data_IF_111707202177
#
_entry.id   IF_111707202177
#
_cell.length_a   1.000
_cell.length_b   1.000
_cell.length_c   1.000
_cell.angle_alpha   90.00
_cell.angle_beta   90.00
_cell.angle_gamma   90.00
#
_symmetry.space_group_name_H-M   'P 1'
#
loop_
_entity.id
_entity.type
_entity.pdbx_description
1 polymer ?
#
# COMPACT_ATOMS: atom_id res chain seq x y z
N UNK A 1 5.66 -16.29 -7.42
CA UNK A 1 6.89 -15.84 -8.66
C UNK A 1 8.24 -14.86 -7.53
N UNK A 2 8.08 -13.60 -6.84
CA UNK A 2 9.41 -13.66 -6.38
C UNK A 2 10.24 -14.14 -5.73
N UNK A 3 9.75 -15.50 -4.54
CA UNK A 3 11.12 -16.04 -3.83
C UNK A 3 11.70 -17.15 -5.22
N UNK A 4 10.96 -17.73 -6.72
CA UNK A 4 11.41 -18.31 -7.81
C UNK A 4 12.80 -17.09 -8.40
N UNK A 5 12.32 -15.83 -8.50
CA UNK A 5 13.09 -15.05 -9.14
C UNK A 5 14.30 -14.81 -8.05
N UNK A 6 14.11 -14.95 -6.79
CA UNK A 6 15.06 -14.37 -5.69
C UNK A 6 16.02 -15.76 -5.78
N UNK A 7 15.91 -17.06 -5.79
CA UNK A 7 16.00 -18.32 -5.61
C UNK A 7 16.85 -18.30 -7.15
N UNK A 8 17.11 -17.27 -8.45
CA UNK A 8 17.66 -17.82 -9.74
C UNK A 8 19.06 -16.17 -9.59
N UNK A 9 18.13 -14.94 -8.97
CA UNK A 9 19.21 -14.12 -9.26
C UNK A 9 18.90 -13.43 -7.68
N UNK A 10 19.60 -14.15 -6.89
CA UNK A 10 19.55 -13.09 -5.18
C UNK A 10 19.72 -11.64 -5.07
N UNK A 11 20.98 -11.30 -5.65
CA UNK A 11 21.63 -10.17 -5.72
C UNK A 11 20.36 -9.26 -6.52
N UNK A 12 19.97 -9.31 -7.46
CA UNK A 12 19.60 -7.91 -8.02
C UNK A 12 18.09 -8.27 -7.00
N UNK A 13 17.07 -9.56 -6.69
CA UNK A 13 16.30 -9.36 -6.62
C UNK A 13 16.16 -8.72 -5.02
N UNK A 14 17.00 -9.04 -4.15
CA UNK A 14 17.30 -8.38 -3.07
C UNK A 14 17.02 -6.81 -2.87
N UNK A 15 17.66 -6.31 -3.93
CA UNK A 15 17.40 -4.65 -3.73
C UNK A 15 16.49 -4.30 -4.20
N UNK A 16 15.58 -4.48 -4.86
CA UNK A 16 13.98 -4.74 -5.82
C UNK A 16 12.92 -4.99 -4.62
N UNK A 17 13.71 -5.98 -3.57
CA UNK A 17 12.27 -6.53 -2.41
C UNK A 17 11.86 -5.12 -1.61
N UNK A 18 12.15 -4.64 -1.09
CA UNK A 18 11.74 -3.10 -0.18
C UNK A 18 10.38 -2.41 -1.15
N UNK A 19 10.46 -2.43 -2.68
CA UNK A 19 10.10 -1.96 -3.38
C UNK A 19 8.86 -2.47 -3.89
N UNK A 20 8.77 -3.72 -4.39
CA UNK A 20 8.25 -4.99 -4.54
C UNK A 20 7.04 -5.29 -3.82
N UNK A 21 7.63 -5.27 -2.12
CA UNK A 21 6.63 -5.16 -1.14
C UNK A 21 5.78 -4.28 -0.85
N UNK A 22 6.29 -3.04 -1.00
CA UNK A 22 5.87 -1.98 -0.94
C UNK A 22 4.45 -1.49 -1.60
N UNK A 23 4.49 -1.51 -3.05
CA UNK A 23 3.38 -1.94 -3.93
C UNK A 23 2.69 -2.91 -3.81
N UNK A 24 3.33 -4.16 -3.25
CA UNK A 24 2.21 -5.26 -3.12
C UNK A 24 1.01 -4.85 -1.62
N UNK A 25 1.69 -4.17 -0.39
CA UNK A 25 0.84 -3.65 0.61
C UNK A 25 0.09 -2.39 0.11
N UNK A 26 0.78 -1.49 -0.70
CA UNK A 26 -0.07 -0.05 -1.41
C UNK A 26 -1.57 -1.09 -2.23
N UNK A 27 -1.23 -1.83 -3.23
CA UNK A 27 -2.53 -2.72 -3.62
C UNK A 27 -3.21 -3.61 -2.61
N UNK A 28 -3.13 -4.12 -1.35
CA UNK A 28 -3.56 -4.84 -0.39
C UNK A 28 -4.64 -3.52 0.27
N UNK A 29 -3.49 -2.61 0.35
CA UNK A 29 -4.63 -1.03 1.04
C UNK A 29 -5.87 -0.67 0.23
N UNK A 30 -5.42 -0.40 -0.70
CA UNK A 30 -6.72 -0.17 -2.14
C UNK A 30 -7.67 -1.16 -2.30
N UNK A 31 -7.59 -2.30 -2.13
CA UNK A 31 -8.48 -3.46 -2.18
C UNK A 31 -9.36 -3.71 -0.76
N UNK A 32 -8.74 -3.52 0.20
CA UNK A 32 -9.06 -3.44 1.89
C UNK A 32 -10.23 -2.65 1.68
N UNK A 33 -9.57 -1.14 1.08
CA UNK A 33 -10.50 0.03 0.71
C UNK A 33 -11.47 -0.04 0.25
N UNK A 34 -11.43 -0.70 -0.74
CA UNK A 34 -12.82 -0.42 -2.56
C UNK A 34 -13.57 -1.80 -1.52
N UNK A 35 -13.12 -2.63 -0.50
CA UNK A 35 -14.10 -3.38 0.25
C UNK A 35 -14.61 -2.87 1.71
N UNK A 36 -14.76 -1.43 1.96
CA UNK A 36 -15.25 -0.97 3.21
C UNK A 36 -14.38 -1.07 4.02
N UNK A 37 -13.57 -1.87 4.72
CA UNK A 37 -12.46 -2.45 5.62
C UNK A 37 -11.19 -1.11 5.68
N UNK A 38 -11.52 -0.27 6.43
CA UNK A 38 -10.72 1.39 6.69
C UNK A 38 -9.50 0.68 7.65
N UNK A 39 -9.74 -0.29 8.55
CA UNK A 39 -8.92 -0.81 9.22
C UNK A 39 -7.90 -1.15 8.69
N UNK A 40 -8.19 -2.20 7.86
CA UNK A 40 -7.07 -2.94 7.14
C UNK A 40 -6.59 -2.19 6.42
N UNK A 41 -7.25 -1.57 5.67
CA UNK A 41 -6.45 -0.65 4.53
C UNK A 41 -5.41 0.47 4.84
N UNK A 42 -5.57 1.18 6.13
CA UNK A 42 -5.06 1.50 7.46
C UNK A 42 -3.34 1.18 7.83
N UNK A 43 -3.38 -0.72 8.20
CA UNK A 43 -2.49 -1.44 8.57
C UNK A 43 -1.66 -1.50 7.24
N UNK A 44 -2.13 -1.94 5.75
CA UNK A 44 -1.49 -2.03 4.88
C UNK A 44 -0.52 -1.12 4.50
N UNK A 45 -1.45 0.17 4.36
CA UNK A 45 -0.74 1.67 3.94
C UNK A 45 0.54 1.68 4.97
N UNK A 46 0.28 1.28 6.03
CA UNK A 46 1.54 2.01 7.04
C UNK A 46 2.65 1.08 6.64
N UNK A 47 2.20 -0.33 6.24
CA UNK A 47 3.42 -1.24 5.78
C UNK A 47 3.87 -0.78 4.62
N UNK A 48 3.50 -0.18 3.54
CA UNK A 48 3.75 -0.12 2.56
C UNK A 48 4.65 1.53 2.84
N UNK A 49 4.75 2.21 4.10
CA UNK A 49 5.06 2.97 4.17
C UNK A 49 6.93 3.15 4.78
N UNK A 50 6.10 1.88 5.70
CA UNK A 50 7.76 1.34 6.17
C UNK A 50 8.74 0.84 6.23
N UNK A 51 8.08 0.15 4.64
CA UNK A 51 8.76 -0.99 3.58
C UNK A 51 9.59 -0.06 2.49
N UNK A 52 8.82 0.85 1.71
CA UNK A 52 9.34 1.88 1.17
C UNK A 52 8.54 2.86 0.59
N UNK A 53 9.04 4.08 1.35
CA UNK A 53 8.14 5.30 0.92
C UNK A 53 8.41 5.97 -0.19
N UNK A 54 9.58 5.83 -0.78
CA UNK A 54 9.97 6.39 -2.00
C UNK A 54 9.08 6.22 -3.19
N UNK A 55 7.93 5.03 -3.01
CA UNK A 55 6.97 4.80 -4.01
C UNK A 55 6.14 5.82 -3.96
N UNK A 56 5.89 6.52 -2.65
CA UNK A 56 4.73 8.20 -2.42
C UNK A 56 5.02 8.94 -3.43
N UNK A 57 6.25 9.29 -3.69
CA UNK A 57 7.11 10.55 -3.97
C UNK A 57 7.31 10.30 -5.46
N UNK A 58 7.51 8.69 -5.66
CA UNK A 58 7.42 8.73 -7.48
C UNK A 58 6.69 8.20 -8.46
N UNK A 59 5.38 7.59 -7.47
CA UNK A 59 4.35 7.10 -8.62
C UNK A 59 3.06 8.15 -7.56
N UNK A 60 2.65 8.88 -8.68
CA UNK A 60 1.32 9.65 -8.41
C UNK A 60 -0.03 8.64 -7.48
N UNK A 61 -0.05 7.47 -8.44
CA UNK A 61 -0.86 6.92 -8.05
C UNK A 61 -1.03 6.45 -6.38
N UNK A 62 0.30 6.09 -6.27
CA UNK A 62 0.38 5.22 -4.58
C UNK A 62 0.33 6.64 -4.11
N UNK A 63 0.32 7.75 -4.31
CA UNK A 63 0.12 8.86 -3.61
C UNK A 63 -1.33 9.38 -3.17
N UNK A 64 -1.77 8.96 -4.49
CA UNK A 64 -3.48 9.19 -4.26
C UNK A 64 -4.04 7.94 -3.39
N UNK A 65 -3.50 7.04 -3.53
CA UNK A 65 -3.92 5.72 -2.42
C UNK A 65 -3.83 6.09 -0.77
N UNK A 66 -2.46 6.74 -0.63
CA UNK A 66 -2.23 7.29 0.53
C UNK A 66 -3.32 8.05 1.12
N UNK A 67 -3.31 9.35 0.25
CA UNK A 67 -4.65 10.19 0.70
C UNK A 67 -6.00 9.63 0.95
N UNK A 68 -6.20 8.44 0.09
CA UNK A 68 -7.85 7.95 0.08
C UNK A 68 -7.92 7.14 1.37
N UNK A 69 -6.95 6.50 1.87
CA UNK A 69 -7.19 5.54 2.92
C UNK A 69 -7.05 6.98 4.45
N UNK A 70 -6.42 7.14 4.51
CA UNK A 70 -6.01 8.59 5.13
C UNK A 70 -7.68 9.14 5.29
N UNK A 71 -8.10 9.70 4.70
CA UNK A 71 -9.32 9.95 4.28
C UNK A 71 -10.60 9.63 5.03
N UNK A 72 -10.38 7.90 4.13
CA UNK A 72 -11.95 6.94 4.68
C UNK A 72 -11.99 7.71 6.19
N UNK A 73 -12.04 7.10 7.04
CA UNK A 73 -12.72 7.58 8.42
C UNK A 73 -13.47 8.91 8.34
N UNK A 74 -13.12 9.87 7.64
CA UNK A 74 -13.74 11.15 7.62
C UNK A 74 -15.18 11.21 6.68
N UNK A 75 -15.13 9.99 5.37
CA UNK A 75 -16.18 9.98 4.99
C UNK A 75 -17.09 9.63 5.67
N UNK A 76 -16.53 7.88 6.27
CA UNK A 76 -17.77 7.17 6.92
C UNK A 76 -17.95 8.37 8.01
N UNK A 77 -17.84 9.28 8.62
CA UNK A 77 -18.14 9.90 9.58
C UNK A 77 -19.68 10.94 9.42
N UNK A 78 -19.13 11.81 8.23
CA UNK A 78 -20.18 12.67 7.36
C UNK A 78 -20.82 11.36 6.96
N UNK A 79 -20.98 10.77 6.36
CA UNK A 79 -22.15 9.82 5.95
C UNK A 79 -23.23 9.24 6.98
N UNK A 80 -22.87 9.10 8.22
CA UNK A 80 -23.62 9.08 9.68
C UNK A 80 -24.42 9.98 9.95
N UNK A 81 -23.79 11.24 9.71
CA UNK A 81 -24.37 12.41 10.35
C UNK A 81 -25.73 12.90 9.59
N UNK A 82 -26.29 12.31 9.19
CA UNK A 82 -27.14 12.50 8.01
C UNK A 82 -28.63 11.68 8.04
#
# INVERSE_FOLDING_TARGET
VLQAAYKRTPKIVESMLPTAYAYMYRYLARLALTGGDTKQAQQFMRQAWSTDRSIFYQDPRSLLTLLAVQLAPLSKRMMVEW
#
